data_IF_800102709937
#
_entry.id   IF_800102709937
#
_cell.length_a   1.000
_cell.length_b   1.000
_cell.length_c   1.000
_cell.angle_alpha   90.00
_cell.angle_beta   90.00
_cell.angle_gamma   90.00
#
_symmetry.space_group_name_H-M   'P 1'
#
loop_
_entity.id
_entity.type
_entity.pdbx_description
1 polymer ?
#
# COMPACT_ATOMS: atom_id res chain seq x y z
N UNK A 1 3.68 -10.45 -26.40
CA UNK A 1 2.76 -9.60 -25.33
C UNK A 1 3.59 -10.02 -23.93
N UNK A 2 4.42 -9.15 -23.47
CA UNK A 2 5.43 -9.33 -22.30
C UNK A 2 5.02 -9.28 -21.01
N UNK A 3 5.62 -9.42 -19.94
CA UNK A 3 4.66 -9.62 -18.58
C UNK A 3 4.47 -8.59 -18.09
N UNK A 4 3.53 -8.16 -17.18
CA UNK A 4 3.20 -7.01 -16.20
C UNK A 4 4.42 -7.01 -15.49
N UNK A 5 4.83 -5.57 -15.59
CA UNK A 5 6.29 -5.29 -14.85
C UNK A 5 5.98 -4.79 -13.21
N UNK A 6 5.29 -5.24 -12.19
CA UNK A 6 5.07 -4.96 -11.12
C UNK A 6 5.11 -3.52 -10.43
N UNK A 7 6.68 -2.68 -11.45
CA UNK A 7 7.29 -1.91 -10.73
C UNK A 7 6.91 -0.57 -11.58
N UNK A 8 6.09 -1.11 -12.73
CA UNK A 8 5.32 -0.14 -13.52
C UNK A 8 4.18 0.30 -13.84
N UNK A 9 4.02 1.52 -13.64
CA UNK A 9 2.10 2.32 -13.06
C UNK A 9 1.40 2.25 -14.52
N UNK A 10 0.64 1.93 -14.22
CA UNK A 10 -0.68 2.13 -15.46
C UNK A 10 -1.76 2.65 -15.41
N UNK A 11 -2.13 2.52 -16.47
CA UNK A 11 -3.52 3.74 -16.47
C UNK A 11 -4.48 2.69 -16.05
N UNK A 12 -5.45 3.26 -14.88
CA UNK A 12 -6.62 1.97 -14.66
C UNK A 12 -6.41 1.96 -13.47
N UNK A 13 -4.80 1.24 -12.93
CA UNK A 13 -4.90 1.10 -11.31
C UNK A 13 -5.37 1.85 -10.29
N UNK A 14 -5.38 1.30 -9.65
CA UNK A 14 -6.12 2.43 -8.36
C UNK A 14 -4.73 1.91 -7.05
N UNK A 15 -4.79 3.23 -6.57
CA UNK A 15 -3.55 3.70 -5.58
C UNK A 15 -4.29 4.43 -4.48
N UNK A 16 -3.89 3.62 -3.31
CA UNK A 16 -4.12 4.05 -1.86
C UNK A 16 -2.93 4.58 -1.56
N UNK A 17 -3.28 5.51 -0.89
CA UNK A 17 -1.74 6.46 0.05
C UNK A 17 -2.02 6.67 1.38
N UNK A 18 -1.23 5.61 1.88
CA UNK A 18 -1.82 5.81 3.40
C UNK A 18 -0.50 6.50 4.54
N UNK A 19 -0.46 7.75 4.98
CA UNK A 19 0.20 8.14 5.83
C UNK A 19 -0.26 7.94 7.56
N UNK A 20 0.96 7.80 7.97
CA UNK A 20 0.48 7.86 9.64
C UNK A 20 1.73 7.85 10.37
N UNK A 21 1.38 7.96 11.38
CA UNK A 21 2.48 8.05 12.74
C UNK A 21 1.95 7.05 13.24
N UNK A 22 2.56 6.33 13.98
CA UNK A 22 2.86 5.24 15.06
C UNK A 22 2.74 6.32 16.67
N UNK A 23 1.78 5.69 17.66
CA UNK A 23 1.92 5.61 18.73
C UNK A 23 3.12 4.57 19.26
N UNK A 24 3.77 5.16 19.80
CA UNK A 24 5.46 4.34 19.79
C UNK A 24 4.97 3.05 20.82
N UNK A 25 4.31 3.41 22.15
CA UNK A 25 4.31 1.87 22.53
C UNK A 25 3.06 1.45 22.06
N UNK A 26 2.57 1.06 20.80
CA UNK A 26 1.98 0.07 20.01
C UNK A 26 2.71 -0.44 18.89
N UNK A 27 4.10 0.00 19.13
CA UNK A 27 4.76 -0.64 17.45
C UNK A 27 5.22 -2.02 17.34
N UNK A 28 5.30 -2.52 18.42
CA UNK A 28 5.13 -4.13 17.96
C UNK A 28 4.02 -4.88 17.57
N UNK A 29 2.86 -4.35 18.41
CA UNK A 29 1.72 -4.92 17.68
C UNK A 29 1.38 -4.66 16.21
N UNK A 30 1.43 -3.25 15.88
CA UNK A 30 1.32 -2.59 14.91
C UNK A 30 2.22 -3.63 13.86
N UNK A 31 2.92 -4.25 13.93
CA UNK A 31 4.02 -4.74 13.10
C UNK A 31 3.59 -6.19 12.51
N UNK A 32 2.74 -6.75 13.82
CA UNK A 32 2.59 -8.03 13.64
C UNK A 32 1.13 -7.83 12.95
N UNK A 33 0.56 -6.90 12.82
CA UNK A 33 -0.91 -6.63 12.23
C UNK A 33 -0.75 -6.31 11.07
N UNK A 34 0.18 -5.63 10.82
CA UNK A 34 0.75 -4.99 8.92
C UNK A 34 1.52 -6.31 8.65
N UNK A 35 2.20 -7.31 8.75
CA UNK A 35 2.45 -8.14 8.66
C UNK A 35 1.17 -9.36 7.89
N UNK A 36 0.19 -9.53 8.13
CA UNK A 36 -0.71 -10.19 7.99
C UNK A 36 -2.00 -9.48 7.09
N UNK A 37 -1.79 -7.77 7.06
CA UNK A 37 -2.76 -7.54 6.48
C UNK A 37 -1.88 -7.41 5.24
N UNK A 38 -0.27 -7.34 4.66
CA UNK A 38 0.40 -7.30 3.87
C UNK A 38 0.59 -8.60 3.05
N UNK A 39 0.21 -9.84 4.20
CA UNK A 39 0.08 -11.11 3.28
C UNK A 39 -0.96 -11.54 2.72
N UNK A 40 -2.39 -10.56 3.15
CA UNK A 40 -3.51 -11.08 3.10
C UNK A 40 -3.46 -9.89 1.35
N UNK A 41 -3.11 -8.48 1.37
CA UNK A 41 -3.10 -7.95 0.02
C UNK A 41 -2.19 -8.40 -1.16
N UNK A 42 -1.53 -9.18 -0.67
CA UNK A 42 -0.65 -10.16 -1.78
C UNK A 42 -1.62 -11.12 -2.47
N UNK A 43 -2.09 -11.98 -1.80
CA UNK A 43 -2.78 -13.03 -1.94
C UNK A 43 -4.09 -12.40 -2.92
N UNK A 44 -5.20 -11.25 -2.77
CA UNK A 44 -6.25 -11.09 -3.36
C UNK A 44 -5.66 -10.58 -4.80
N UNK A 45 -6.79 -10.77 -5.35
CA UNK A 45 -6.80 -11.11 -6.78
C UNK A 45 -6.40 -9.35 -7.59
N UNK A 46 -5.66 -9.18 -8.60
CA UNK A 46 -5.49 -7.97 -9.04
C UNK A 46 -4.79 -7.06 -8.22
N UNK A 47 -3.91 -7.66 -7.12
CA UNK A 47 -2.89 -6.76 -6.05
C UNK A 47 -1.74 -6.73 -7.06
N UNK A 48 -0.76 -6.10 -7.18
CA UNK A 48 0.25 -4.94 -8.39
C UNK A 48 1.40 -5.13 -7.36
N UNK A 49 1.42 -3.95 -6.10
CA UNK A 49 2.36 -3.86 -5.25
C UNK A 49 1.55 -2.84 -4.17
N UNK A 50 2.86 -3.22 -3.01
CA UNK A 50 2.99 -2.55 -1.73
C UNK A 50 4.44 -2.05 -1.21
N UNK A 51 3.84 -0.83 -1.04
CA UNK A 51 5.82 -0.54 -0.30
C UNK A 51 5.62 0.54 0.48
N UNK A 52 6.40 0.37 1.64
CA UNK A 52 6.30 1.61 2.75
C UNK A 52 7.70 2.18 2.60
N UNK A 53 7.00 3.79 2.92
CA UNK A 53 8.66 4.71 2.74
C UNK A 53 8.60 5.79 4.24
N UNK A 54 9.44 5.95 4.72
CA UNK A 54 9.16 7.02 5.50
C UNK A 54 9.74 7.61 5.53
N UNK A 55 9.61 9.13 5.69
CA UNK A 55 9.95 10.34 5.90
C UNK A 55 10.87 10.63 6.65
N UNK A 56 11.75 12.00 6.58
CA UNK A 56 12.94 12.14 7.67
C UNK A 56 12.26 12.25 9.01
N UNK A 57 10.91 13.08 8.70
CA UNK A 57 10.20 13.57 10.12
C UNK A 57 9.93 12.11 10.80
N UNK A 58 10.17 10.65 10.12
CA UNK A 58 9.03 9.82 10.82
C UNK A 58 7.97 9.18 10.34
N UNK A 59 7.25 10.05 9.58
CA UNK A 59 6.11 9.76 8.92
C UNK A 59 6.57 8.64 7.90
N UNK A 60 5.30 7.74 7.96
CA UNK A 60 5.40 6.38 7.33
C UNK A 60 4.09 6.79 5.80
N UNK A 61 4.51 6.26 5.17
CA UNK A 61 3.34 6.51 3.78
C UNK A 61 3.74 4.71 3.02
N UNK A 62 2.34 4.43 3.19
CA UNK A 62 2.40 3.35 2.32
C UNK A 62 1.54 3.34 1.54
N UNK A 63 2.15 2.90 0.08
CA UNK A 63 1.29 2.43 -1.40
C UNK A 63 0.78 1.88 -1.70
N UNK A 64 -0.29 1.45 -1.66
CA UNK A 64 -1.15 -0.27 -2.21
C UNK A 64 -1.38 0.05 -3.48
N UNK A 65 -1.19 -0.29 -4.74
CA UNK A 65 -1.65 -0.71 -5.80
C UNK A 65 -2.33 -2.07 -6.21
N UNK A 66 -3.58 -1.86 -7.00
CA UNK A 66 -4.20 -2.90 -7.09
C UNK A 66 -4.59 -2.54 -8.72
N UNK A 67 -4.87 -3.37 -9.44
CA UNK A 67 -5.02 -3.42 -11.19
C UNK A 67 -6.54 -2.79 -11.73
N UNK A 68 -7.09 -2.73 -10.68
CA UNK A 68 -8.25 -1.94 -10.92
C UNK A 68 -9.25 -1.63 -9.76
N UNK A 69 -10.52 -0.79 -10.12
CA UNK A 69 -11.77 -0.66 -9.27
C UNK A 69 -12.06 -1.64 -8.41
N UNK A 70 -12.39 -2.86 -8.90
CA UNK A 70 -13.41 -4.04 -9.08
C UNK A 70 -11.96 -5.05 -7.69
N UNK A 71 -10.85 -4.68 -8.16
CA UNK A 71 -9.74 -5.69 -7.13
C UNK A 71 -9.76 -4.91 -5.46
N UNK A 72 -9.89 -3.75 -5.59
CA UNK A 72 -9.23 -2.99 -4.88
C UNK A 72 -10.35 -2.96 -3.43
N UNK A 73 -11.59 -3.00 -4.78
CA UNK A 73 -12.71 -2.90 -3.19
C UNK A 73 -12.92 -4.48 -2.83
N UNK A 74 -12.54 -5.47 -3.52
CA UNK A 74 -12.43 -6.50 -3.10
C UNK A 74 -12.07 -6.83 -1.58
N UNK A 75 -10.45 -6.41 -2.09
CA UNK A 75 -9.43 -5.82 -0.84
C UNK A 75 -9.54 -4.75 0.69
N UNK A 76 -10.45 -4.02 0.05
CA UNK A 76 -10.59 -3.14 1.06
C UNK A 76 -12.13 -3.46 2.18
N UNK A 77 -12.85 -4.73 1.57
CA UNK A 77 -13.75 -4.98 1.80
C UNK A 77 -13.49 -5.86 2.71
N UNK A 78 -12.45 -6.54 2.59
CA UNK A 78 -11.82 -7.62 3.53
C UNK A 78 -12.21 -7.61 4.56
N UNK A 79 -12.95 -9.17 5.52
CA UNK A 79 -13.44 -8.44 7.05
C UNK A 79 -11.33 -8.69 7.71
N UNK A 80 -10.75 -9.12 7.40
CA UNK A 80 -8.84 -8.83 7.86
C UNK A 80 -8.95 -7.56 7.82
N UNK A 81 -8.78 -6.82 6.28
CA UNK A 81 -8.82 -6.16 6.25
C UNK A 81 -9.29 -4.74 7.36
N UNK A 82 -10.35 -4.64 7.42
CA UNK A 82 -11.18 -4.14 8.21
C UNK A 82 -11.24 -4.00 10.07
N UNK A 83 -11.04 -5.44 9.94
CA UNK A 83 -10.25 -5.53 11.69
C UNK A 83 -8.74 -4.53 11.88
N UNK A 84 -8.26 -4.90 10.83
CA UNK A 84 -7.00 -3.99 10.91
C UNK A 84 -6.90 -2.61 11.11
N UNK A 85 -8.31 -2.19 10.35
CA UNK A 85 -8.23 -0.31 10.26
C UNK A 85 -9.16 -0.19 11.95
N UNK A 86 -10.20 -1.18 12.28
CA UNK A 86 -10.26 -1.09 13.39
C UNK A 86 -9.17 -1.20 15.14
N UNK A 87 -8.57 -1.90 14.75
CA UNK A 87 -7.37 -1.78 15.75
C UNK A 87 -6.45 -0.86 15.42
N UNK A 88 -6.08 -0.17 14.35
CA UNK A 88 -5.44 0.96 14.02
C UNK A 88 -5.97 2.27 14.70
N UNK A 89 -7.37 2.27 14.56
CA UNK A 89 -8.02 3.77 14.92
C UNK A 89 -8.18 3.26 16.23
N UNK A 90 -8.23 2.10 17.08
CA UNK A 90 -8.21 1.97 18.20
C UNK A 90 -7.13 2.47 19.15
N UNK A 91 -6.26 1.80 18.57
CA UNK A 91 -4.71 2.33 18.96
C UNK A 91 -3.28 2.48 18.75
N UNK A 92 -2.98 2.50 17.43
CA UNK A 92 -1.86 2.00 16.95
C UNK A 92 -1.25 3.57 16.37
N UNK A 93 -2.40 4.38 16.07
CA UNK A 93 -2.15 5.24 15.44
C UNK A 93 -2.12 7.05 16.15
N UNK A 94 -0.93 7.48 15.55
CA UNK A 94 -1.25 8.73 16.73
C UNK A 94 -2.14 9.98 15.69
N UNK A 95 -1.91 9.38 14.69
CA UNK A 95 -2.51 10.33 12.93
C UNK A 95 -2.45 9.41 12.05
N UNK A 96 -3.96 9.32 10.76
CA UNK A 96 -3.65 8.57 10.07
C UNK A 96 -4.47 9.39 8.78
N UNK A 97 -4.22 9.33 7.28
CA UNK A 97 -4.83 10.22 6.42
C UNK A 97 -4.91 9.16 5.08
N UNK A 98 -6.14 9.08 4.65
CA UNK A 98 -6.13 8.13 3.36
C UNK A 98 -6.22 8.34 1.96
N UNK A 99 -5.62 8.80 0.52
CA UNK A 99 -6.23 9.08 -0.34
C UNK A 99 -6.29 7.84 -1.09
N UNK A 100 -7.28 7.97 -1.77
CA UNK A 100 -7.32 6.61 -3.06
C UNK A 100 -7.84 7.78 -3.82
N UNK A 101 -7.15 7.03 -5.35
CA UNK A 101 -7.35 7.38 -6.34
C UNK A 101 -7.01 6.49 -7.99
N UNK A 102 -7.84 6.79 -9.04
CA UNK A 102 -7.72 5.83 -10.62
C UNK A 102 -6.43 6.77 -11.16
N UNK A 103 -5.16 5.95 -11.15
CA UNK A 103 -4.54 6.30 -12.31
C UNK A 103 -4.80 6.68 -13.48
N UNK A 104 -4.59 8.34 -14.23
CA UNK A 104 -5.03 8.73 -15.30
C UNK A 104 -3.79 9.16 -16.32
N UNK A 105 -2.95 8.76 -15.55
CA UNK A 105 -1.44 9.26 -16.12
C UNK A 105 -0.41 7.97 -15.83
N UNK A 106 0.50 7.23 -16.36
CA UNK A 106 1.54 6.94 -16.01
C UNK A 106 2.49 6.74 -17.07
N UNK A 107 3.97 6.80 -16.43
CA UNK A 107 5.11 6.75 -17.32
C UNK A 107 6.29 6.23 -16.35
N UNK A 108 7.35 5.49 -17.17
CA UNK A 108 8.17 4.95 -16.30
C UNK A 108 9.02 4.66 -17.43
N UNK A 109 10.58 5.04 -16.73
CA UNK A 109 11.91 5.25 -17.55
C UNK A 109 12.45 4.46 -16.68
N UNK A 110 13.38 3.11 -17.37
CA UNK A 110 14.61 2.75 -16.48
C UNK A 110 15.87 3.01 -17.56
N UNK A 111 16.75 3.59 -17.43
CA UNK A 111 18.64 3.57 -18.03
C UNK A 111 18.89 1.99 -18.45
N UNK A 112 18.55 1.82 -19.78
CA UNK A 112 19.53 0.79 -20.48
C UNK A 112 20.68 0.08 -19.90
N UNK A 113 21.40 -0.72 -18.92
CA UNK A 113 22.93 -0.74 -18.23
C UNK A 113 22.97 -1.15 -17.22
N UNK A 114 24.18 -0.96 -16.54
CA UNK A 114 24.34 -1.23 -15.28
C UNK A 114 23.39 0.04 -14.45
N UNK A 115 22.85 -0.94 -13.49
CA UNK A 115 22.37 0.05 -12.49
C UNK A 115 22.85 1.28 -11.90
N UNK A 116 22.48 2.04 -11.41
CA UNK A 116 22.51 3.28 -10.63
C UNK A 116 23.08 3.09 -9.26
N UNK A 117 24.19 3.37 -9.19
CA UNK A 117 24.75 2.92 -7.45
C UNK A 117 24.21 3.94 -6.42
#
# INVERSE_FOLDING_TARGET
MGQVDPGRPRVGQVVTVFRNRLRPEHEGGYRDELAVVADLARSMPGFVETKTFVAEDGERCTVVTFADAASHQGWRDHPRHREAQRHGVAGYYAEYSIAVGETSYASAFRHEGPAPT
#
